data_IF_334839754711
#
_entry.id   IF_334839754711
#
_cell.length_a   1.000
_cell.length_b   1.000
_cell.length_c   1.000
_cell.angle_alpha   90.00
_cell.angle_beta   90.00
_cell.angle_gamma   90.00
#
_symmetry.space_group_name_H-M   'P 1'
#
loop_
_entity.id
_entity.type
_entity.pdbx_description
1 polymer ?
#
# COMPACT_ATOMS: atom_id res chain seq x y z
N UNK A 1 -26.46 33.88 8.51
CA UNK A 1 -27.67 33.76 7.47
C UNK A 1 -27.00 34.60 6.18
N UNK A 2 -26.27 34.12 5.29
CA UNK A 2 -25.97 34.71 4.00
C UNK A 2 -26.36 33.56 2.96
N UNK A 3 -26.71 34.12 1.71
CA UNK A 3 -27.51 33.80 0.69
C UNK A 3 -26.56 33.35 -0.17
N UNK A 4 -26.98 32.39 -1.05
CA UNK A 4 -26.61 31.74 -2.65
C UNK A 4 -26.99 32.00 -3.33
N UNK A 5 -26.02 32.86 -3.94
CA UNK A 5 -26.59 33.46 -5.77
C UNK A 5 -25.54 32.50 -6.30
N UNK A 6 -26.03 31.97 -6.87
CA UNK A 6 -25.36 30.78 -8.49
C UNK A 6 -25.57 31.49 -9.34
N UNK A 7 -24.20 31.95 -9.93
CA UNK A 7 -24.04 32.47 -11.61
C UNK A 7 -22.78 31.52 -11.93
N UNK A 8 -23.12 30.99 -13.13
CA UNK A 8 -21.90 30.22 -13.74
C UNK A 8 -21.26 30.96 -14.91
N UNK A 9 -19.39 30.48 -14.65
CA UNK A 9 -19.19 30.24 -16.31
C UNK A 9 -18.30 29.35 -15.47
N UNK A 10 -18.28 28.26 -16.88
CA UNK A 10 -16.10 27.48 -17.24
C UNK A 10 -15.56 28.38 -18.18
N UNK A 11 -14.41 28.53 -17.30
CA UNK A 11 -13.33 28.36 -18.05
C UNK A 11 -12.14 29.45 -17.42
N UNK A 12 -11.63 29.25 -16.37
CA UNK A 12 -10.42 29.79 -16.23
C UNK A 12 -9.41 28.97 -15.34
N UNK A 13 -8.24 28.28 -15.80
CA UNK A 13 -7.24 27.83 -15.02
C UNK A 13 -6.58 29.32 -13.64
N UNK A 14 -7.11 28.99 -13.00
CA UNK A 14 -6.12 30.17 -12.09
C UNK A 14 -6.40 29.87 -10.42
N UNK A 15 -4.66 28.98 -10.16
CA UNK A 15 -4.39 29.14 -9.06
C UNK A 15 -5.05 29.44 -7.54
N UNK A 16 -5.68 28.42 -7.11
CA UNK A 16 -5.24 28.23 -5.63
C UNK A 16 -4.29 28.52 -4.94
N UNK A 17 -3.91 29.74 -4.58
CA UNK A 17 -3.51 30.24 -3.20
C UNK A 17 -4.31 29.77 -2.00
N UNK A 18 -3.86 28.52 -1.96
CA UNK A 18 -4.53 27.87 -0.65
C UNK A 18 -3.30 28.38 0.97
N UNK A 19 -4.91 28.97 1.57
CA UNK A 19 -3.82 29.11 2.93
C UNK A 19 -3.06 28.35 3.83
N UNK A 20 -1.71 28.64 4.03
CA UNK A 20 -0.62 27.72 4.57
C UNK A 20 -1.12 26.93 5.69
N UNK A 21 -2.43 27.07 6.10
CA UNK A 21 -3.03 26.25 7.49
C UNK A 21 -3.73 25.08 6.98
N UNK A 22 -3.82 25.07 5.28
CA UNK A 22 -5.30 24.19 5.01
C UNK A 22 -3.91 22.93 4.51
N UNK A 23 -2.54 22.83 3.89
CA UNK A 23 -1.90 22.11 3.55
C UNK A 23 -1.22 21.01 4.26
N UNK A 24 -1.46 21.56 5.19
CA UNK A 24 -0.95 20.76 6.66
C UNK A 24 -1.65 19.41 7.07
N UNK A 25 -3.11 20.19 7.09
CA UNK A 25 -4.19 19.23 7.81
C UNK A 25 -4.76 18.00 6.43
N UNK A 26 -4.79 18.58 5.40
CA UNK A 26 -5.01 17.30 4.11
C UNK A 26 -3.49 16.43 4.41
N UNK A 27 -2.63 16.70 4.33
CA UNK A 27 -1.41 15.84 4.38
C UNK A 27 -1.41 14.86 5.54
N UNK A 28 -1.62 15.00 6.54
CA UNK A 28 -2.11 14.05 7.82
C UNK A 28 -3.51 13.23 7.73
N UNK A 29 -4.21 13.66 6.91
CA UNK A 29 -5.25 12.48 6.25
C UNK A 29 -5.49 11.63 5.36
N UNK A 30 -4.30 12.22 4.00
CA UNK A 30 -3.71 11.34 3.53
C UNK A 30 -2.93 9.82 3.77
N UNK A 31 -2.01 10.69 4.65
CA UNK A 31 -1.14 9.73 5.66
C UNK A 31 -2.06 8.30 5.87
N UNK A 32 -3.17 8.76 7.09
CA UNK A 32 -3.84 8.18 7.89
C UNK A 32 -4.77 7.15 6.76
N UNK A 33 -5.22 7.42 5.52
CA UNK A 33 -5.53 6.33 4.49
C UNK A 33 -4.71 5.49 4.57
N UNK A 34 -3.57 6.12 3.66
CA UNK A 34 -2.24 5.47 3.18
C UNK A 34 -1.78 4.50 4.44
N UNK A 35 -1.39 4.64 5.61
CA UNK A 35 -0.86 4.24 6.46
C UNK A 35 -2.28 2.46 7.05
N UNK A 36 -3.35 3.32 6.70
CA UNK A 36 -4.44 2.11 7.12
C UNK A 36 -4.88 0.85 5.80
N UNK A 37 -4.36 1.34 4.92
CA UNK A 37 -4.15 0.39 4.03
C UNK A 37 -5.73 -0.07 3.70
N UNK A 38 -6.74 0.84 3.94
CA UNK A 38 -8.08 0.25 3.48
C UNK A 38 -8.43 -0.37 4.80
N UNK A 39 -7.89 -0.87 5.91
CA UNK A 39 -8.48 -1.41 6.77
C UNK A 39 -8.78 -0.67 7.99
N UNK A 40 -10.41 -0.51 8.16
CA UNK A 40 -11.34 0.24 8.84
C UNK A 40 -10.51 0.87 10.17
N UNK A 41 -10.09 -0.66 10.98
CA UNK A 41 -9.72 -0.99 12.19
C UNK A 41 -8.72 -0.26 12.52
N UNK A 42 -7.41 0.15 11.26
CA UNK A 42 -6.55 1.12 11.58
C UNK A 42 -7.00 2.64 11.50
N UNK A 43 -7.85 2.46 10.82
CA UNK A 43 -8.05 4.04 10.75
C UNK A 43 -8.53 4.48 12.14
N UNK A 44 -9.29 3.74 12.97
CA UNK A 44 -9.96 3.94 14.31
C UNK A 44 -8.97 4.12 15.69
N UNK A 45 -7.96 2.62 15.09
CA UNK A 45 -7.06 2.87 16.41
C UNK A 45 -5.59 4.11 15.98
N UNK A 46 -5.63 4.27 14.95
CA UNK A 46 -4.61 5.21 15.27
C UNK A 46 -5.46 6.80 15.50
N UNK A 47 -6.29 7.25 14.89
CA UNK A 47 -7.36 8.15 15.36
C UNK A 47 -7.75 8.33 16.97
N UNK A 48 -8.05 6.97 17.38
CA UNK A 48 -7.71 7.16 18.85
C UNK A 48 -6.88 7.79 19.67
N UNK A 49 -5.65 6.77 19.15
CA UNK A 49 -4.32 6.90 20.12
C UNK A 49 -4.01 8.83 19.63
N UNK A 50 -4.40 9.24 18.55
CA UNK A 50 -3.61 10.85 18.53
C UNK A 50 -4.47 11.58 19.02
N UNK A 51 -5.80 11.07 18.93
CA UNK A 51 -7.07 12.10 20.01
C UNK A 51 -6.64 11.87 21.50
N UNK A 52 -6.08 10.91 22.22
CA UNK A 52 -5.60 10.48 23.36
C UNK A 52 -4.22 11.58 23.76
N UNK A 53 -3.65 11.42 22.93
CA UNK A 53 -2.29 11.83 22.95
C UNK A 53 -2.45 13.88 22.70
N UNK A 54 -3.40 14.25 22.39
CA UNK A 54 -3.87 15.21 22.18
C UNK A 54 -4.65 16.26 23.65
N UNK A 55 -5.40 15.37 24.21
CA UNK A 55 -6.24 15.17 25.15
C UNK A 55 -5.38 15.41 26.32
N UNK A 56 -4.26 14.67 26.38
CA UNK A 56 -3.49 14.37 27.66
C UNK A 56 -2.63 15.64 27.63
N UNK A 57 -1.95 16.35 26.45
CA UNK A 57 -1.13 17.36 26.47
C UNK A 57 -1.65 18.54 26.84
N UNK A 58 -0.55 18.63 27.33
CA UNK A 58 -0.84 20.16 28.70
C UNK A 58 -0.91 21.37 27.61
N UNK A 59 -0.88 21.32 26.47
CA UNK A 59 -1.21 22.69 25.78
C UNK A 59 -2.34 22.27 24.34
N UNK A 60 -3.37 23.34 24.52
CA UNK A 60 -4.32 22.95 23.66
C UNK A 60 -4.16 23.35 22.48
N UNK A 61 -4.56 22.52 21.90
CA UNK A 61 -4.64 21.71 20.62
C UNK A 61 -5.54 22.09 19.78
N UNK A 62 -5.72 23.01 18.62
CA UNK A 62 -7.05 23.15 17.69
C UNK A 62 -6.79 22.24 16.48
N UNK A 63 -5.59 21.76 15.50
CA UNK A 63 -5.35 21.41 14.93
C UNK A 63 -4.30 20.49 15.08
N UNK A 64 -4.03 19.08 14.80
CA UNK A 64 -2.85 18.05 14.61
C UNK A 64 -1.94 18.11 13.75
N UNK A 65 -1.00 18.54 14.98
CA UNK A 65 0.31 18.98 14.23
C UNK A 65 1.46 17.68 13.62
N UNK A 66 2.17 17.64 12.89
CA UNK A 66 2.92 16.37 12.54
C UNK A 66 3.54 15.62 13.96
N UNK A 67 3.81 16.30 15.36
CA UNK A 67 4.66 15.99 16.30
C UNK A 67 3.33 15.03 16.89
N UNK A 68 2.37 15.73 17.25
CA UNK A 68 1.25 15.36 17.75
C UNK A 68 0.89 13.70 17.16
N UNK A 69 0.75 13.96 15.39
CA UNK A 69 0.18 12.86 14.75
C UNK A 69 1.78 11.76 14.71
N UNK A 70 2.70 11.88 14.77
CA UNK A 70 3.80 10.93 15.30
C UNK A 70 3.58 10.30 16.69
N UNK A 71 3.80 10.74 17.83
CA UNK A 71 3.19 10.29 19.06
C UNK A 71 2.03 9.35 19.08
N UNK A 72 1.14 9.99 18.57
CA UNK A 72 0.09 9.04 18.46
C UNK A 72 -0.19 8.00 17.48
N UNK A 73 0.84 7.94 16.20
CA UNK A 73 1.29 6.99 15.80
C UNK A 73 1.79 5.81 16.42
N UNK A 74 2.82 6.24 17.05
CA UNK A 74 3.62 5.26 17.77
C UNK A 74 3.05 4.79 19.11
N UNK A 75 1.98 5.10 19.68
CA UNK A 75 0.79 4.65 20.71
C UNK A 75 0.20 3.61 19.42
N UNK A 76 -0.31 3.79 18.60
CA UNK A 76 -1.17 3.43 17.39
C UNK A 76 -0.61 1.52 17.59
N UNK A 77 0.92 2.06 16.86
CA UNK A 77 1.87 0.66 16.81
C UNK A 77 1.86 -0.42 17.92
N UNK A 78 1.99 0.58 19.12
CA UNK A 78 1.93 -0.54 20.26
C UNK A 78 1.00 -1.11 20.59
N UNK A 79 -0.47 -0.35 20.15
CA UNK A 79 -1.53 -1.15 20.43
C UNK A 79 -2.07 -1.94 19.04
N UNK A 80 -1.63 -2.17 18.58
CA UNK A 80 -1.78 -3.58 17.43
C UNK A 80 -1.80 -4.78 17.91
N UNK A 81 -2.99 -5.39 17.27
CA UNK A 81 -2.97 -6.80 17.76
C UNK A 81 -1.42 -7.60 17.89
N UNK A 82 -1.48 -8.56 18.85
CA UNK A 82 0.03 -9.30 19.23
C UNK A 82 0.14 -10.17 17.77
N UNK A 83 -0.47 -10.80 17.81
CA UNK A 83 -0.52 -12.05 16.58
C UNK A 83 0.37 -11.31 15.25
N UNK A 84 0.08 -9.51 14.84
CA UNK A 84 0.79 -8.86 13.69
C UNK A 84 1.60 -8.39 14.09
N UNK A 85 2.23 -8.01 15.89
CA UNK A 85 3.80 -7.53 16.05
C UNK A 85 4.55 -8.88 15.68
N UNK A 86 4.03 -10.14 16.77
CA UNK A 86 4.74 -11.12 16.64
C UNK A 86 5.14 -11.61 15.52
N UNK A 87 4.12 -11.91 14.00
CA UNK A 87 4.63 -12.17 12.89
C UNK A 87 5.77 -11.28 12.52
N UNK A 88 5.49 -9.82 13.09
CA UNK A 88 6.63 -8.72 12.27
C UNK A 88 7.61 -9.45 13.10
N UNK A 89 7.82 -9.47 13.94
CA UNK A 89 9.22 -9.17 14.76
C UNK A 89 9.74 -10.81 14.82
N UNK A 90 8.81 -11.68 14.66
CA UNK A 90 9.71 -13.08 14.09
C UNK A 90 10.40 -13.01 12.74
N UNK A 91 9.98 -12.08 11.91
CA UNK A 91 10.60 -12.05 10.38
C UNK A 91 11.87 -11.18 10.58
N UNK A 92 11.74 -10.13 11.93
CA UNK A 92 13.09 -9.05 12.02
C UNK A 92 13.86 -9.26 13.09
N UNK A 93 13.92 -9.25 14.31
CA UNK A 93 14.14 -9.66 15.61
C UNK A 93 14.89 -10.57 15.45
N UNK A 94 16.24 -10.18 15.91
CA UNK A 94 17.66 -10.76 15.74
C UNK A 94 17.99 -10.98 14.21
N UNK A 95 17.49 -10.44 13.63
CA UNK A 95 18.00 -10.22 11.96
C UNK A 95 18.67 -8.43 11.59
N UNK A 96 19.16 -8.96 10.79
CA UNK A 96 20.06 -7.92 9.75
C UNK A 96 18.81 -6.91 9.59
N UNK A 97 18.88 -5.32 9.62
CA UNK A 97 17.89 -4.31 9.54
C UNK A 97 17.61 -4.50 8.58
N UNK A 98 18.42 -4.89 7.23
CA UNK A 98 17.76 -4.68 5.72
C UNK A 98 16.94 -6.14 5.20
N UNK A 99 16.36 -6.78 6.65
CA UNK A 99 14.97 -7.97 6.26
C UNK A 99 13.90 -6.31 6.79
N UNK A 100 13.83 -5.58 7.27
CA UNK A 100 12.70 -4.76 7.64
C UNK A 100 12.54 -3.75 6.63
N UNK A 101 13.79 -3.55 5.64
CA UNK A 101 13.87 -2.37 4.58
C UNK A 101 12.99 -2.96 3.46
N UNK A 102 13.63 -4.56 3.60
CA UNK A 102 12.55 -4.96 2.33
C UNK A 102 11.68 -5.31 2.63
N UNK A 103 10.98 -5.70 4.02
CA UNK A 103 9.12 -5.38 4.39
C UNK A 103 8.73 -4.21 3.81
N UNK A 104 9.41 -2.83 4.17
CA UNK A 104 9.24 -1.81 3.85
C UNK A 104 9.12 -1.55 2.53
N UNK A 105 10.33 -1.92 1.37
CA UNK A 105 9.88 -1.73 -0.17
C UNK A 105 8.92 -2.33 -0.20
N UNK A 106 8.30 -4.06 0.38
CA UNK A 106 7.44 -4.14 -0.50
C UNK A 106 6.03 -3.42 0.17
N UNK A 107 5.35 -3.17 1.22
CA UNK A 107 4.63 -2.39 1.68
C UNK A 107 4.37 -1.00 0.90
N UNK A 108 5.77 -0.45 0.40
CA UNK A 108 5.49 0.81 -0.58
C UNK A 108 4.34 1.69 -1.28
N UNK A 109 3.94 0.79 -2.29
CA UNK A 109 3.03 1.03 -3.21
C UNK A 109 1.44 0.39 -2.84
N UNK A 110 0.57 0.75 -3.50
CA UNK A 110 -0.56 0.87 -3.18
C UNK A 110 -1.57 -0.90 -3.27
N UNK A 111 -0.68 -1.42 -4.46
CA UNK A 111 -0.51 -2.79 -5.26
C UNK A 111 -0.61 -3.99 -4.04
N UNK A 112 -1.22 -4.67 -4.17
CA UNK A 112 -1.55 -5.65 -2.94
C UNK A 112 -0.60 -6.89 -3.27
N UNK A 113 -0.58 -7.05 -4.21
CA UNK A 113 0.33 -8.20 -5.29
C UNK A 113 1.15 -7.42 -6.33
N UNK A 114 2.68 -7.39 -5.82
CA UNK A 114 3.76 -6.70 -6.14
C UNK A 114 4.86 -7.64 -7.30
N UNK A 115 5.32 -6.92 -8.39
CA UNK A 115 6.77 -7.88 -9.09
C UNK A 115 7.67 -7.08 -8.65
N UNK A 116 8.71 -8.60 -8.15
CA UNK A 116 9.94 -8.54 -7.44
C UNK A 116 10.95 -7.51 -7.83
N UNK A 117 11.39 -7.10 -9.44
CA UNK A 117 11.50 -5.92 -9.82
C UNK A 117 11.23 -4.55 -8.95
N UNK A 118 10.04 -4.41 -9.42
CA UNK A 118 9.26 -3.07 -8.46
C UNK A 118 9.43 -3.42 -6.77
N UNK A 119 9.93 -3.82 -6.32
CA UNK A 119 10.11 -4.22 -5.05
C UNK A 119 11.64 -3.99 -4.90
N UNK A 120 12.68 -4.27 -5.61
CA UNK A 120 13.78 -3.64 -5.41
C UNK A 120 14.38 -2.06 -5.77
N UNK A 121 12.75 -2.02 -6.71
CA UNK A 121 13.14 -0.38 -7.13
C UNK A 121 12.59 0.32 -5.74
N UNK A 122 11.60 0.18 -5.35
CA UNK A 122 11.20 0.64 -3.83
C UNK A 122 12.29 0.39 -2.46
N UNK A 123 12.95 -0.85 -2.93
CA UNK A 123 14.02 -0.85 -1.50
C UNK A 123 15.31 0.65 -1.68
N UNK A 124 15.00 0.19 -2.91
CA UNK A 124 16.50 1.75 -3.26
C UNK A 124 16.37 2.92 -2.59
N UNK A 125 14.57 3.25 -3.22
CA UNK A 125 13.68 4.67 -2.50
C UNK A 125 14.09 4.27 -0.98
N UNK A 126 13.86 3.33 -0.18
CA UNK A 126 13.59 3.19 1.22
C UNK A 126 14.99 3.73 2.01
N UNK A 127 16.12 2.74 1.11
CA UNK A 127 17.46 2.82 1.34
C UNK A 127 18.20 4.04 1.36
N UNK A 128 17.42 5.31 0.52
CA UNK A 128 18.28 6.59 -0.04
C UNK A 128 17.28 7.20 1.74
N UNK A 129 16.49 6.76 2.17
CA UNK A 129 16.02 7.76 3.84
C UNK A 129 16.52 7.44 4.70
N UNK A 130 17.56 6.17 4.58
CA UNK A 130 18.27 5.49 5.95
C UNK A 130 19.43 6.06 5.68
N UNK A 131 20.24 6.27 6.87
CA UNK A 131 21.80 6.12 7.26
C UNK A 131 22.04 4.68 6.91
N UNK A 132 22.20 3.79 6.06
CA UNK A 132 22.30 2.31 5.84
C UNK A 132 23.21 1.59 4.59
N UNK A 133 24.17 1.02 4.57
CA UNK A 133 25.24 0.36 3.46
C UNK A 133 23.69 -0.31 2.14
N UNK A 134 24.18 0.40 1.16
CA UNK A 134 22.92 -0.79 0.63
C UNK A 134 23.21 -2.20 0.53
N UNK A 135 22.42 -3.08 0.33
CA UNK A 135 23.23 -4.54 0.43
C UNK A 135 23.61 -4.68 -1.26
N UNK A 136 23.80 -5.92 -1.47
CA UNK A 136 24.14 -6.14 -2.81
C UNK A 136 22.73 -6.98 -3.18
N UNK A 137 22.64 -6.83 -4.70
CA UNK A 137 21.01 -7.56 -5.43
C UNK A 137 21.43 -9.27 -4.71
N UNK A 138 22.68 -9.69 -4.96
CA UNK A 138 22.59 -11.21 -4.16
C UNK A 138 22.34 -11.40 -2.55
N UNK A 139 22.48 -10.87 -1.88
CA UNK A 139 22.36 -10.26 -0.16
C UNK A 139 21.02 -10.08 -0.12
N UNK A 140 20.28 -8.84 -1.60
CA UNK A 140 18.84 -9.05 -1.08
C UNK A 140 17.94 -9.97 -1.31
N UNK A 141 18.60 -10.96 -2.51
CA UNK A 141 17.80 -12.07 -3.39
C UNK A 141 17.82 -13.35 -2.23
N UNK A 142 19.05 -13.36 -1.16
CA UNK A 142 19.16 -14.05 -0.16
C UNK A 142 17.76 -14.24 1.32
N UNK A 143 17.75 -12.63 1.21
CA UNK A 143 17.17 -12.51 2.08
C UNK A 143 15.83 -12.30 2.12
N UNK A 144 15.45 -11.62 0.78
CA UNK A 144 14.03 -11.93 0.49
C UNK A 144 13.36 -13.25 0.16
N UNK A 145 13.84 -14.44 -0.27
CA UNK A 145 14.15 -15.90 -0.30
C UNK A 145 13.87 -16.38 1.29
N UNK A 146 14.51 -15.68 2.07
CA UNK A 146 14.62 -16.10 3.40
C UNK A 146 13.19 -15.66 3.89
N UNK A 147 12.59 -14.56 4.00
CA UNK A 147 11.20 -13.97 4.48
C UNK A 147 9.83 -14.65 3.71
N UNK A 148 10.66 -15.82 2.73
CA UNK A 148 9.40 -16.44 2.44
C UNK A 148 9.76 -18.00 3.34
N UNK A 149 10.30 -18.63 4.00
CA UNK A 149 10.43 -19.46 4.60
C UNK A 149 9.98 -19.45 6.45
N UNK A 150 9.64 -20.54 6.53
CA UNK A 150 8.56 -20.43 7.68
C UNK A 150 9.82 -19.84 8.71
N UNK A 151 10.99 -20.28 8.92
CA UNK A 151 12.10 -19.64 10.04
C UNK A 151 12.15 -18.23 9.79
N UNK A 152 11.18 -17.38 9.29
CA UNK A 152 10.90 -15.98 9.02
C UNK A 152 9.05 -15.78 8.93
N UNK A 153 8.44 -16.65 9.55
CA UNK A 153 6.86 -16.51 9.81
C UNK A 153 6.53 -17.13 8.17
N UNK A 154 6.97 -17.37 7.23
CA UNK A 154 6.82 -17.24 6.17
C UNK A 154 5.42 -15.80 5.66
N UNK A 155 6.47 -14.82 5.84
CA UNK A 155 5.19 -13.03 5.80
C UNK A 155 5.49 -12.78 4.47
N UNK A 156 6.18 -13.49 3.27
CA UNK A 156 5.78 -13.30 2.04
C UNK A 156 5.65 -14.39 1.21
N UNK A 157 4.34 -14.29 0.77
CA UNK A 157 4.16 -15.72 -0.35
C UNK A 157 3.97 -15.31 -1.47
N UNK A 158 3.85 -15.97 -2.73
CA UNK A 158 3.67 -16.40 -4.10
C UNK A 158 2.26 -15.62 -3.98
N UNK A 159 2.29 -14.16 -5.17
CA UNK A 159 0.98 -13.61 -5.28
C UNK A 159 0.06 -13.99 -6.27
N UNK A 160 0.33 -14.38 -7.51
CA UNK A 160 -0.18 -15.22 -8.50
C UNK A 160 0.48 -16.63 -8.97
N UNK A 161 -0.27 -17.58 -8.48
CA UNK A 161 0.18 -18.91 -8.24
C UNK A 161 1.26 -19.21 -9.16
N UNK A 162 0.37 -19.26 -10.38
CA UNK A 162 1.52 -19.83 -12.11
C UNK A 162 2.31 -19.11 -11.95
N UNK A 163 2.31 -17.88 -11.54
CA UNK A 163 3.32 -16.53 -12.32
C UNK A 163 4.25 -16.14 -11.59
N UNK A 164 5.59 -16.96 -11.70
CA UNK A 164 6.68 -16.29 -11.19
C UNK A 164 7.04 -14.98 -10.98
N UNK A 165 7.72 -14.63 -9.98
CA UNK A 165 7.78 -13.61 -9.66
C UNK A 165 7.25 -12.23 -8.88
N UNK A 166 5.78 -12.27 -8.99
CA UNK A 166 4.68 -11.90 -8.44
C UNK A 166 4.48 -12.30 -6.55
N UNK A 167 4.06 -11.39 -5.66
CA UNK A 167 4.65 -11.37 -3.91
C UNK A 167 3.42 -10.43 -3.67
N UNK A 168 3.05 -11.07 -2.68
CA UNK A 168 2.15 -10.33 -1.66
C UNK A 168 2.47 -10.91 0.12
N UNK A 169 1.94 -10.15 1.02
CA UNK A 169 2.00 -10.22 2.20
C UNK A 169 0.77 -11.55 2.37
N UNK A 170 1.05 -12.20 3.14
CA UNK A 170 0.21 -13.39 3.61
C UNK A 170 -0.84 -13.36 4.39
N UNK A 171 -0.72 -12.17 5.35
CA UNK A 171 -1.64 -11.50 5.92
C UNK A 171 -1.85 -10.00 5.22
N UNK A 172 -3.18 -9.59 4.60
CA UNK A 172 -2.95 -7.88 4.00
C UNK A 172 -2.75 -7.13 5.09
N UNK A 173 -3.61 -7.30 6.30
CA UNK A 173 -2.62 -6.47 7.60
C UNK A 173 -1.75 -6.13 8.33
N UNK A 174 -1.46 -6.96 8.19
CA UNK A 174 0.16 -6.97 8.63
C UNK A 174 0.92 -5.13 7.30
N UNK A 175 0.39 -5.71 6.38
CA UNK A 175 0.75 -4.54 4.97
C UNK A 175 0.77 -3.18 5.59
N UNK A 176 -0.59 -2.66 5.84
CA UNK A 176 -1.18 -1.79 6.99
C UNK A 176 -0.08 -1.73 8.13
N UNK A 177 0.09 -2.38 9.23
CA UNK A 177 1.13 -2.43 10.30
C UNK A 177 2.80 -1.89 9.97
N UNK A 178 3.12 -2.69 8.82
CA UNK A 178 4.58 -2.48 8.20
C UNK A 178 4.45 -0.69 8.01
N UNK A 179 3.18 -0.45 7.03
CA UNK A 179 3.58 0.95 6.69
C UNK A 179 3.49 2.18 7.83
N UNK A 180 2.46 1.79 8.76
CA UNK A 180 2.70 2.54 10.63
C UNK A 180 3.78 2.79 10.88
N UNK A 181 4.50 1.18 10.96
CA UNK A 181 6.37 1.09 11.30
C UNK A 181 6.66 1.89 10.66
N UNK A 182 7.25 2.04 9.10
CA UNK A 182 7.87 2.87 8.23
C UNK A 182 7.75 4.30 8.30
N UNK A 183 6.98 4.76 8.58
CA UNK A 183 6.51 6.29 8.72
C UNK A 183 7.25 6.82 10.12
N UNK A 184 6.78 6.04 11.18
CA UNK A 184 6.93 5.73 12.65
C UNK A 184 8.59 6.28 12.71
N UNK A 185 9.56 5.30 11.43
CA UNK A 185 11.02 5.42 11.72
C UNK A 185 11.48 6.32 10.57
N UNK A 186 10.28 7.27 9.73
CA UNK A 186 11.06 8.43 9.39
C UNK A 186 10.70 7.74 7.67
N UNK A 187 10.73 6.79 7.25
CA UNK A 187 10.42 6.28 6.15
C UNK A 187 9.23 6.57 5.43
N UNK A 188 9.20 7.59 4.32
CA UNK A 188 8.04 8.28 3.89
C UNK A 188 7.82 7.02 2.48
N UNK A 189 6.76 7.10 2.68
CA UNK A 189 6.38 5.59 1.30
C UNK A 189 5.34 6.51 0.76
N UNK A 190 5.28 6.11 -0.64
CA UNK A 190 4.23 6.39 -1.71
C UNK A 190 3.41 5.55 -1.94
N UNK A 191 2.38 5.73 -1.04
CA UNK A 191 0.86 5.38 -1.41
C UNK A 191 0.28 5.41 -2.34
N UNK A 192 0.73 6.53 -3.34
CA UNK A 192 -0.40 6.60 -3.98
C UNK A 192 0.26 6.21 -5.74
N UNK A 193 1.23 5.77 -5.43
CA UNK A 193 2.04 4.88 -6.65
C UNK A 193 1.19 3.55 -6.82
N UNK A 194 0.46 3.78 -8.35
CA UNK A 194 0.26 2.83 -8.17
C UNK A 194 1.16 2.28 -9.66
N UNK A 195 1.50 1.45 -9.59
CA UNK A 195 2.67 0.30 -10.87
C UNK A 195 1.84 -0.84 -11.37
N UNK A 196 0.34 -0.48 -11.52
CA UNK A 196 -0.06 -1.06 -12.86
C UNK A 196 0.31 -0.38 -14.25
N UNK A 197 1.60 -0.41 -14.71
CA UNK A 197 1.83 -0.91 -15.94
C UNK A 197 1.02 -1.94 -16.53
N UNK A 198 0.07 -1.63 -17.92
CA UNK A 198 -0.34 -1.93 -18.72
C UNK A 198 -0.60 -3.39 -18.84
N UNK A 199 -0.68 -3.72 -18.00
CA UNK A 199 -0.94 -5.28 -17.37
C UNK A 199 -2.48 -5.94 -16.78
N UNK A 200 -2.94 -6.05 -17.82
CA UNK A 200 -3.94 -7.09 -17.21
C UNK A 200 -5.17 -6.48 -15.99
N UNK A 201 -5.40 -5.32 -15.67
CA UNK A 201 -6.42 -4.98 -14.70
C UNK A 201 -7.78 -6.05 -15.65
N UNK A 202 -8.67 -6.20 -14.54
CA UNK A 202 -10.08 -6.87 -14.65
C UNK A 202 -10.68 -5.79 -15.90
N UNK A 203 -10.28 -4.67 -16.03
CA UNK A 203 -10.77 -4.15 -17.10
C UNK A 203 -9.75 -4.05 -18.55
N UNK A 204 -8.85 -5.08 -18.56
CA UNK A 204 -8.26 -5.55 -19.97
C UNK A 204 -8.49 -7.05 -20.19
N UNK A 205 -9.97 -7.48 -19.51
CA UNK A 205 -10.76 -8.92 -19.98
C UNK A 205 -11.41 -8.43 -21.43
N UNK A 206 -11.55 -7.20 -21.54
CA UNK A 206 -12.08 -6.47 -23.15
C UNK A 206 -11.59 -7.20 -23.98
N UNK A 207 -10.26 -7.76 -24.44
CA UNK A 207 -9.24 -8.20 -25.76
C UNK A 207 -9.80 -9.62 -25.37
N UNK A 208 -10.75 -10.16 -25.81
CA UNK A 208 -10.72 -11.83 -26.65
C UNK A 208 -10.15 -12.42 -25.89
N UNK A 209 -10.65 -13.36 -24.62
CA UNK A 209 -11.10 -14.85 -24.48
C UNK A 209 -12.18 -15.10 -25.53
N UNK A 210 -11.30 -16.13 -26.52
CA UNK A 210 -12.75 -16.14 -27.44
C UNK A 210 -13.77 -16.95 -27.10
N UNK A 211 -14.63 -16.96 -26.79
CA UNK A 211 -15.62 -17.48 -26.07
C UNK A 211 -15.13 -19.45 -27.17
N UNK A 212 -14.91 -20.31 -26.25
CA UNK A 212 -14.63 -21.67 -26.60
C UNK A 212 -16.14 -22.42 -25.98
N UNK A 213 -17.13 -22.66 -26.85
CA UNK A 213 -18.41 -23.61 -26.46
C UNK A 213 -18.09 -24.33 -25.78
N UNK A 214 -19.01 -24.82 -24.44
CA UNK A 214 -18.14 -25.87 -23.42
C UNK A 214 -19.49 -27.41 -23.59
N UNK A 215 -20.15 -26.98 -24.21
CA UNK A 215 -21.32 -28.01 -25.21
C UNK A 215 -21.48 -28.33 -25.92
N UNK A 216 -22.24 -29.48 -26.98
CA UNK A 216 -22.51 -29.80 -28.10
C UNK A 216 -23.39 -29.35 -28.71
N UNK A 217 -24.28 -28.65 -27.76
CA UNK A 217 -25.22 -27.68 -28.31
C UNK A 217 -25.00 -26.37 -28.57
N UNK A 218 -24.13 -25.45 -27.75
CA UNK A 218 -23.51 -24.14 -28.00
C UNK A 218 -22.58 -24.11 -28.93
N UNK A 219 -22.04 -25.43 -29.87
CA UNK A 219 -21.24 -25.56 -30.36
C UNK A 219 -21.42 -25.05 -32.34
N UNK A 220 -22.93 -26.11 -32.09
CA UNK A 220 -23.78 -25.92 -33.22
C UNK A 220 -24.64 -24.32 -33.05
N UNK A 221 -24.74 -24.21 -32.09
CA UNK A 221 -25.65 -22.58 -31.89
C UNK A 221 -24.54 -21.13 -32.55
N UNK A 222 -23.14 -21.11 -31.60
CA UNK A 222 -22.03 -20.52 -32.54
C UNK A 222 -21.93 -20.53 -33.90
N UNK A 223 -21.55 -22.24 -34.43
CA UNK A 223 -21.72 -22.18 -36.29
C UNK A 223 -22.45 -21.86 -36.49
N UNK A 224 -24.22 -21.53 -36.46
CA UNK A 224 -24.86 -21.02 -37.29
C UNK A 224 -25.29 -19.68 -36.92
N UNK A 225 -24.41 -18.72 -35.76
CA UNK A 225 -24.14 -17.54 -35.72
C UNK A 225 -23.36 -17.33 -36.90
N UNK A 226 -22.06 -18.11 -37.36
CA UNK A 226 -21.46 -17.42 -38.31
C UNK A 226 -19.87 -17.06 -37.89
N UNK A 227 -19.97 -17.47 -35.87
CA UNK A 227 -19.07 -16.55 -35.63
C UNK A 227 -17.26 -17.11 -35.78
N UNK A 228 -16.87 -17.98 -37.02
CA UNK A 228 -16.13 -18.88 -37.03
C UNK A 228 -15.44 -18.19 -38.40
N UNK A 229 -16.33 -17.29 -39.35
CA UNK A 229 -15.57 -17.02 -40.33
C UNK A 229 -15.09 -15.52 -39.97
N UNK A 230 -15.01 -14.88 -39.43
CA UNK A 230 -13.86 -13.74 -39.78
C UNK A 230 -12.57 -13.66 -39.10
N UNK A 231 -11.77 -13.90 -40.12
CA UNK A 231 -10.20 -13.56 -40.15
C UNK A 231 -9.35 -13.78 -41.19
N UNK A 232 -9.36 -12.86 -42.64
CA UNK A 232 -8.56 -12.13 -43.33
C UNK A 232 -7.89 -11.37 -42.66
#
# INVERSE_FOLDING_TARGET
>A
MVEIEDSGDRTTRSNLTESPGKAGDYLILFKLAGLSDGFPSYIHLMCEKILTVAHLSKKKHKVIDFPLFIAGLNDAIKSVAETLRHDYAWATEGREESCKHILWAIADTADLIRHKAHIIESYHTVCQNIPTDRVTEENFNRKFLALRRESHGQIIIPGLGKRPSWYRFRENMLRGYIRMLAEAHGVPLDFQRYRVAGEHSAFAMGKYSRYTPLTSTEDKVAHLRGDDEKSE
#
